data_IF_667974117102
#
_entry.id   IF_667974117102
#
_cell.length_a   1.000
_cell.length_b   1.000
_cell.length_c   1.000
_cell.angle_alpha   90.00
_cell.angle_beta   90.00
_cell.angle_gamma   90.00
#
_symmetry.space_group_name_H-M   'P 1'
#
loop_
_entity.id
_entity.type
_entity.pdbx_description
1 polymer ?
#
# COMPACT_ATOMS: atom_id res chain seq x y z
N UNK A 1 13.79 -11.17 44.80
CA UNK A 1 13.75 -11.90 43.49
C UNK A 1 12.12 -11.08 43.12
N UNK A 2 12.37 -9.46 42.49
CA UNK A 2 12.15 -9.00 41.37
C UNK A 2 12.09 -10.37 39.89
N UNK A 3 10.91 -9.93 38.93
CA UNK A 3 10.92 -8.66 38.61
C UNK A 3 9.48 -8.15 38.04
N UNK A 4 8.65 -7.03 38.54
CA UNK A 4 7.78 -6.08 38.05
C UNK A 4 8.66 -5.89 36.47
N UNK A 5 7.98 -6.45 35.54
CA UNK A 5 8.26 -6.32 34.09
C UNK A 5 8.11 -4.68 34.30
N UNK A 6 8.81 -3.60 33.60
CA UNK A 6 8.13 -2.45 33.27
C UNK A 6 8.07 -2.60 31.61
N UNK A 7 6.43 -2.44 31.28
CA UNK A 7 5.86 -2.36 30.14
C UNK A 7 6.13 -1.27 29.86
N UNK A 8 6.96 -1.00 28.63
CA UNK A 8 7.12 -0.04 27.76
C UNK A 8 6.17 -0.27 26.89
N UNK A 9 4.94 1.02 27.19
CA UNK A 9 3.79 1.27 26.21
C UNK A 9 4.66 2.08 25.74
N UNK A 10 5.55 2.12 24.58
CA UNK A 10 5.83 2.37 23.20
C UNK A 10 4.60 3.09 22.68
N UNK A 11 4.99 4.28 22.57
CA UNK A 11 3.86 4.97 21.76
C UNK A 11 3.14 4.43 19.93
N UNK A 12 2.03 4.24 19.90
CA UNK A 12 1.58 2.90 19.02
C UNK A 12 1.40 3.94 17.49
N UNK A 13 1.57 5.39 17.69
CA UNK A 13 1.96 6.47 16.70
C UNK A 13 3.30 6.73 15.71
N UNK A 14 3.86 5.75 16.47
CA UNK A 14 4.96 5.99 15.26
C UNK A 14 4.99 4.82 13.68
N UNK A 15 4.44 5.26 12.47
CA UNK A 15 4.49 5.00 11.57
C UNK A 15 6.38 4.34 11.44
N UNK A 16 5.70 2.92 11.00
CA UNK A 16 7.25 2.05 10.57
C UNK A 16 8.34 2.83 9.73
N UNK A 17 9.63 2.28 9.67
CA UNK A 17 10.31 2.89 8.97
C UNK A 17 10.14 2.07 7.81
N UNK A 18 9.46 1.13 7.96
CA UNK A 18 9.23 0.15 6.56
C UNK A 18 7.66 0.32 6.00
N UNK A 19 7.15 0.38 5.02
CA UNK A 19 5.75 0.51 4.31
C UNK A 19 6.45 -1.10 3.22
N UNK A 20 4.78 -1.60 3.18
CA UNK A 20 4.90 -2.63 2.52
C UNK A 20 3.22 -1.86 1.22
N UNK A 21 3.12 -1.80 0.27
CA UNK A 21 2.33 -1.58 -0.28
C UNK A 21 1.38 -2.56 -1.08
N UNK A 22 0.61 -2.80 -1.10
CA UNK A 22 -0.55 -3.84 -2.19
C UNK A 22 -1.03 -2.83 -3.04
N UNK A 23 -0.51 -3.19 -4.03
CA UNK A 23 -1.33 -2.65 -5.55
C UNK A 23 -2.71 -3.54 -6.11
N UNK A 24 -4.04 -3.19 -6.33
CA UNK A 24 -4.40 -4.15 -7.53
C UNK A 24 -4.80 -5.56 -5.91
N UNK A 25 -5.96 -6.13 -6.88
CA UNK A 25 -6.52 -7.46 -6.08
C UNK A 25 -5.67 -8.40 -5.64
N UNK A 26 -4.41 -8.72 -6.30
CA UNK A 26 -3.51 -9.38 -6.16
C UNK A 26 -2.34 -8.89 -4.92
N UNK A 27 -1.90 -7.89 -5.29
CA UNK A 27 -1.04 -7.01 -4.20
C UNK A 27 -1.77 -6.29 -2.56
N UNK A 28 -3.16 -6.32 -2.60
CA UNK A 28 -4.01 -6.34 -1.49
C UNK A 28 -4.58 -7.25 -1.19
N UNK A 29 -4.74 -8.60 -1.82
CA UNK A 29 -4.97 -9.92 -1.23
C UNK A 29 -3.35 -10.61 -0.26
N UNK A 30 -2.40 -10.41 -0.86
CA UNK A 30 -0.86 -10.70 -0.38
C UNK A 30 -0.94 -9.90 1.04
N UNK A 31 -1.03 -8.61 1.06
CA UNK A 31 -1.09 -7.55 1.94
C UNK A 31 -2.17 -7.90 3.24
N UNK A 32 -3.20 -8.44 2.94
CA UNK A 32 -4.44 -8.54 4.08
C UNK A 32 -3.85 -10.22 4.18
N UNK A 33 -3.07 -10.50 3.83
CA UNK A 33 -2.80 -12.15 4.24
C UNK A 33 -1.54 -11.84 5.12
N UNK A 34 -0.81 -11.30 5.14
CA UNK A 34 0.57 -10.68 5.70
C UNK A 34 0.00 -10.05 7.02
N UNK A 35 -1.16 -9.38 7.10
CA UNK A 35 -1.61 -8.73 8.49
C UNK A 35 -2.62 -9.56 8.76
N UNK A 36 -3.12 -10.68 8.65
CA UNK A 36 -3.67 -12.26 9.28
C UNK A 36 -2.91 -12.36 10.15
N UNK A 37 -1.69 -13.20 9.50
CA UNK A 37 -0.55 -14.12 9.66
C UNK A 37 0.24 -13.33 10.69
N UNK A 38 -0.10 -12.10 11.19
CA UNK A 38 0.28 -11.22 12.16
C UNK A 38 2.15 -10.41 12.12
N UNK A 39 2.52 -10.10 10.24
CA UNK A 39 3.42 -9.81 10.10
C UNK A 39 4.00 -8.43 11.17
N UNK A 40 4.69 -8.38 12.15
CA UNK A 40 4.85 -6.69 12.69
C UNK A 40 6.13 -6.42 12.19
N UNK A 41 6.40 -4.99 12.28
CA UNK A 41 7.22 -4.00 12.32
C UNK A 41 7.16 -3.59 10.82
N UNK A 42 5.99 -3.22 10.25
CA UNK A 42 5.71 -2.86 9.06
C UNK A 42 4.28 -2.35 8.94
N UNK A 43 4.68 -1.09 7.88
CA UNK A 43 3.16 -0.20 7.96
C UNK A 43 2.11 -0.69 6.41
N UNK A 44 1.26 -1.57 6.91
CA UNK A 44 0.90 -1.52 5.32
C UNK A 44 -0.37 -0.99 4.82
N UNK A 45 -0.19 -0.67 3.80
CA UNK A 45 -0.93 0.07 2.96
C UNK A 45 -1.77 -0.80 1.25
N UNK A 46 -3.03 -0.72 1.48
CA UNK A 46 -3.76 -1.02 0.35
C UNK A 46 -4.44 -0.16 -0.85
N UNK A 47 -3.87 0.01 -1.98
CA UNK A 47 -3.96 0.55 -3.19
C UNK A 47 -4.99 0.27 -4.25
N UNK A 48 -6.02 0.35 -4.53
CA UNK A 48 -7.02 -0.11 -5.11
C UNK A 48 -8.19 0.71 -6.15
N UNK A 49 -8.37 0.59 -7.07
CA UNK A 49 -9.50 1.00 -8.21
C UNK A 49 -10.69 0.50 -7.68
N UNK A 50 -11.34 -0.14 -6.86
CA UNK A 50 -12.24 -0.99 -6.91
C UNK A 50 -12.65 -0.78 -5.26
N UNK A 51 -13.18 0.29 -4.87
CA UNK A 51 -13.54 0.52 -3.57
C UNK A 51 -14.22 -0.16 -2.50
N UNK A 52 -15.20 -1.20 -3.20
CA UNK A 52 -15.45 -2.80 -2.87
C UNK A 52 -14.56 -3.87 -2.27
N UNK A 53 -13.50 -3.64 -3.13
CA UNK A 53 -12.23 -4.47 -2.47
C UNK A 53 -11.35 -3.69 -1.06
N UNK A 54 -11.68 -2.24 -0.99
CA UNK A 54 -10.33 -1.82 -0.08
C UNK A 54 -11.69 -1.65 0.93
N UNK A 55 -12.68 -1.61 0.74
CA UNK A 55 -13.76 -1.60 2.27
C UNK A 55 -13.31 -2.90 2.98
N UNK A 56 -13.50 -4.62 2.01
CA UNK A 56 -13.35 -5.54 2.34
C UNK A 56 -12.06 -5.84 3.03
N UNK A 57 -11.14 -4.95 2.99
CA UNK A 57 -9.57 -4.99 3.16
C UNK A 57 -9.44 -5.24 5.06
N UNK A 58 -9.18 -5.99 5.93
CA UNK A 58 -8.35 -5.53 7.12
C UNK A 58 -7.37 -4.65 7.65
N UNK A 59 -6.38 -4.10 6.35
CA UNK A 59 -5.63 -3.04 6.67
C UNK A 59 -6.32 -1.44 7.01
N UNK A 60 -5.76 -1.27 7.81
CA UNK A 60 -6.53 0.11 8.27
C UNK A 60 -6.20 1.22 6.70
N UNK A 61 -4.73 1.75 6.37
CA UNK A 61 -4.48 2.46 5.64
C UNK A 61 -4.80 2.07 3.75
N UNK A 62 -5.56 2.85 3.45
CA UNK A 62 -6.30 2.20 2.11
C UNK A 62 -6.42 3.85 1.21
N UNK A 63 -5.85 3.46 -0.12
CA UNK A 63 -5.89 4.64 -0.70
C UNK A 63 -6.81 4.02 -1.80
N UNK A 64 -8.26 4.76 -2.42
CA UNK A 64 -8.60 4.60 -3.50
C UNK A 64 -8.12 5.61 -4.80
N UNK A 65 -7.55 4.50 -5.94
CA UNK A 65 -6.97 5.04 -7.12
C UNK A 65 -7.91 5.05 -7.84
N UNK A 66 -7.63 6.50 -8.63
CA UNK A 66 -8.48 7.54 -9.30
C UNK A 66 -9.90 7.07 -9.09
N UNK A 67 -10.28 7.82 -8.05
CA UNK A 67 -11.76 8.08 -7.43
C UNK A 67 -12.64 8.46 -8.41
N UNK A 68 -12.15 9.05 -8.99
CA UNK A 68 -12.79 10.25 -10.13
C UNK A 68 -12.86 9.45 -11.75
N UNK A 69 -11.68 8.99 -11.86
CA UNK A 69 -11.70 8.37 -13.29
C UNK A 69 -12.48 7.35 -13.23
N UNK A 70 -12.69 6.24 -12.46
CA UNK A 70 -13.30 4.90 -12.21
C UNK A 70 -14.36 5.03 -10.80
N UNK A 71 -14.76 5.82 -10.73
CA UNK A 71 -16.04 5.82 -9.68
C UNK A 71 -16.26 4.85 -8.42
N UNK A 72 -14.96 3.98 -8.45
CA UNK A 72 -14.74 3.34 -7.48
C UNK A 72 -15.47 1.77 -7.76
N UNK A 73 -15.33 2.00 -9.53
CA UNK A 73 -15.51 0.29 -9.86
C UNK A 73 -14.38 -0.97 -10.58
N UNK A 74 -13.28 -0.19 -10.69
CA UNK A 74 -12.20 -0.60 -11.10
C UNK A 74 -11.52 -0.46 -12.20
N UNK A 75 -10.17 -0.82 -12.28
CA UNK A 75 -9.69 -0.41 -13.85
C UNK A 75 -10.24 -1.33 -15.26
N UNK A 76 -11.07 -2.50 -15.00
CA UNK A 76 -11.47 -3.17 -16.27
C UNK A 76 -10.58 -3.92 -16.97
N UNK A 77 -9.26 -5.05 -15.97
CA UNK A 77 -8.22 -5.15 -16.56
C UNK A 77 -7.01 -4.36 -17.53
N UNK A 78 -7.84 -3.09 -17.86
CA UNK A 78 -6.61 -2.03 -18.24
C UNK A 78 -5.78 -1.89 -17.35
N UNK A 79 -4.16 -1.84 -17.92
CA UNK A 79 -3.39 -0.88 -17.56
C UNK A 79 -3.29 0.70 -17.26
N UNK A 80 -3.89 1.01 -18.46
CA UNK A 80 -3.88 2.37 -18.64
C UNK A 80 -4.35 3.27 -17.66
N UNK A 81 -5.75 2.60 -17.42
CA UNK A 81 -6.30 2.86 -16.25
C UNK A 81 -6.02 3.15 -14.95
N UNK A 82 -5.42 1.57 -14.90
CA UNK A 82 -4.79 1.23 -13.61
C UNK A 82 -3.45 2.57 -13.38
N UNK A 83 -2.82 2.69 -14.37
CA UNK A 83 -1.47 4.15 -14.37
C UNK A 83 -2.31 5.45 -14.13
N UNK A 84 -3.26 5.98 -15.19
CA UNK A 84 -4.04 7.14 -14.74
C UNK A 84 -4.40 7.52 -13.73
N UNK A 85 -5.33 5.92 -12.89
CA UNK A 85 -5.51 6.04 -11.41
C UNK A 85 -4.61 6.12 -10.32
N UNK A 86 -3.46 5.86 -10.48
CA UNK A 86 -2.52 6.27 -9.68
C UNK A 86 -1.61 7.63 -9.34
N UNK A 87 -1.86 8.09 -11.06
CA UNK A 87 -1.10 9.40 -10.87
C UNK A 87 -1.69 10.56 -10.61
N UNK A 88 -3.76 10.30 -10.96
CA UNK A 88 -4.42 10.81 -9.90
C UNK A 88 -4.36 10.86 -8.65
N UNK A 89 -3.96 9.79 -7.84
CA UNK A 89 -3.81 9.70 -6.47
C UNK A 89 -2.54 9.73 -5.68
N UNK A 90 -1.53 10.14 -6.67
CA UNK A 90 -0.15 10.52 -6.56
C UNK A 90 0.31 10.79 -5.29
N UNK A 91 -0.37 12.20 -4.95
CA UNK A 91 0.23 12.90 -4.40
C UNK A 91 -0.73 12.44 -2.54
N UNK A 92 -1.84 11.52 -2.37
CA UNK A 92 -2.24 10.84 -1.45
C UNK A 92 -1.26 9.93 -0.72
N UNK A 93 -0.76 8.76 -2.35
CA UNK A 93 0.41 8.00 -2.16
C UNK A 93 1.47 8.35 -1.46
N UNK A 94 2.07 9.81 -1.78
CA UNK A 94 3.53 10.18 -1.07
C UNK A 94 3.49 10.90 -0.48
N UNK A 95 2.28 11.30 0.29
CA UNK A 95 1.81 11.79 1.96
C UNK A 95 1.38 10.75 2.77
N UNK A 96 1.58 9.57 2.24
CA UNK A 96 1.65 7.97 3.50
C UNK A 96 3.41 7.80 3.16
N UNK A 97 3.98 7.91 2.47
CA UNK A 97 5.63 7.34 2.30
C UNK A 97 6.35 8.61 3.07
N UNK A 98 5.93 10.10 3.75
CA UNK A 98 6.58 10.54 4.25
C UNK A 98 7.25 10.64 5.49
N UNK A 99 6.13 9.54 6.16
CA UNK A 99 6.09 9.88 7.15
C UNK A 99 7.75 8.86 8.22
N UNK A 100 9.09 9.21 7.70
CA UNK A 100 10.12 8.63 7.82
C UNK A 100 10.31 7.39 7.48
N UNK A 101 9.83 6.93 6.15
CA UNK A 101 9.92 5.35 5.43
C UNK A 101 11.52 5.48 4.74
N UNK A 102 11.97 4.74 5.51
CA UNK A 102 13.19 4.04 4.43
C UNK A 102 13.49 3.22 3.48
N UNK A 103 12.42 2.29 3.50
CA UNK A 103 12.09 0.98 2.71
C UNK A 103 10.93 1.17 2.35
N UNK A 104 10.19 0.46 1.06
CA UNK A 104 8.96 0.33 0.50
C UNK A 104 9.48 -1.18 -0.10
N UNK A 105 8.06 -1.79 -0.01
CA UNK A 105 7.99 -2.81 -1.06
C UNK A 105 6.38 -2.87 -1.52
N UNK A 106 6.95 -2.53 -2.74
CA UNK A 106 5.48 -2.52 -3.95
C UNK A 106 5.29 -4.00 -4.48
N UNK A 107 3.66 -4.20 -3.59
CA UNK A 107 3.54 -5.84 -4.06
C UNK A 107 2.09 -5.46 -4.68
N UNK A 108 2.19 -6.82 -5.97
CA UNK A 108 1.39 -6.49 -7.30
C UNK A 108 0.86 -7.96 -7.88
N UNK A 109 -0.05 -8.20 -8.28
CA UNK A 109 -0.50 -9.44 -8.87
C UNK A 109 -0.24 -8.82 -10.35
N UNK A 110 0.24 -9.23 -11.33
CA UNK A 110 0.08 -8.54 -12.59
C UNK A 110 -0.50 -9.77 -13.42
N UNK A 111 -0.77 -8.53 -14.78
CA UNK A 111 -1.58 -9.53 -15.74
C UNK A 111 -3.10 -8.85 -15.55
N UNK A 112 -3.54 -7.96 -14.31
CA UNK A 112 -4.89 -7.35 -14.27
C UNK A 112 -4.68 -5.92 -14.76
N UNK A 113 -5.64 -5.06 -14.49
CA UNK A 113 -5.23 -3.49 -15.06
C UNK A 113 -4.84 -2.84 -13.60
N UNK A 114 -5.25 -2.62 -12.62
CA UNK A 114 -5.24 -2.09 -11.38
C UNK A 114 -2.94 -2.37 -11.06
N UNK A 115 -3.46 -3.63 -10.97
CA UNK A 115 -1.70 -3.63 -10.09
C UNK A 115 -0.74 -3.59 -11.51
N UNK A 116 -0.68 -3.89 -12.85
CA UNK A 116 -0.06 -3.88 -13.75
C UNK A 116 -0.01 -2.71 -13.81
N UNK A 117 -0.92 -1.43 -14.18
CA UNK A 117 -0.93 -0.24 -14.47
C UNK A 117 -0.02 0.82 -12.93
N UNK A 118 -0.86 0.74 -11.91
CA UNK A 118 -0.48 1.41 -11.02
C UNK A 118 1.28 1.13 -9.99
N UNK A 119 1.15 -0.25 -9.90
CA UNK A 119 2.46 -0.32 -9.49
C UNK A 119 3.99 -0.20 -9.64
N UNK A 120 3.94 0.34 -10.97
CA UNK A 120 5.44 1.29 -11.90
C UNK A 120 5.17 2.37 -11.15
N UNK A 121 4.15 3.10 -11.17
CA UNK A 121 4.04 4.57 -10.50
C UNK A 121 4.21 4.70 -9.24
N UNK A 122 3.71 3.70 -8.65
CA UNK A 122 3.45 3.96 -6.94
C UNK A 122 5.17 3.60 -6.84
N UNK A 123 5.81 2.70 -7.46
CA UNK A 123 7.47 2.43 -7.20
C UNK A 123 8.17 3.49 -7.66
N UNK A 124 7.96 4.41 -8.82
CA UNK A 124 8.90 5.33 -9.72
C UNK A 124 8.42 6.67 -8.28
N UNK A 125 6.89 6.79 -7.45
CA UNK A 125 7.32 7.95 -6.44
C UNK A 125 8.11 7.48 -5.27
N UNK A 126 7.84 6.59 -4.98
CA UNK A 126 8.90 6.13 -3.96
C UNK A 126 10.61 6.14 -3.91
N UNK A 127 10.47 5.70 -5.19
CA UNK A 127 11.97 5.70 -5.33
C UNK A 127 12.82 7.44 -5.75
N UNK A 128 11.38 8.09 -6.46
CA UNK A 128 12.19 9.47 -6.51
C UNK A 128 11.79 10.53 -5.31
N UNK A 129 11.56 9.96 -4.20
CA UNK A 129 11.11 10.35 -2.41
C UNK A 129 13.01 9.83 -1.60
N UNK A 130 13.87 9.16 -2.71
CA UNK A 130 14.71 8.29 -2.26
C UNK A 130 14.30 7.13 -0.92
N UNK A 131 13.54 6.42 -1.11
CA UNK A 131 12.75 5.20 -0.62
C UNK A 131 13.77 3.89 -1.28
N UNK A 132 14.30 2.67 -0.23
CA UNK A 132 14.95 2.25 -0.49
C UNK A 132 13.52 1.09 -1.24
N UNK A 133 13.40 0.98 -2.42
CA UNK A 133 12.06 0.53 -3.29
C UNK A 133 12.22 -0.79 -3.70
N UNK A 134 11.81 -2.01 -3.08
CA UNK A 134 11.64 -3.27 -3.89
C UNK A 134 10.13 -3.18 -4.09
N UNK A 135 10.22 -4.18 -5.39
CA UNK A 135 9.05 -4.61 -6.35
C UNK A 135 9.09 -6.23 -6.01
N UNK A 136 7.94 -6.92 -5.50
CA UNK A 136 7.41 -8.07 -5.40
C UNK A 136 6.36 -8.28 -6.12
N UNK A 137 6.92 -9.08 -7.14
CA UNK A 137 5.54 -8.94 -8.71
C UNK A 137 4.86 -10.90 -8.71
#
# INVERSE_FOLDING_TARGET
MIEDGIQFNLPKNRSSVIKVIGVGGGGSNAVNHMTHVGVNGVDFIVCNTDAQALYHSPVPNKVQLGASLTEGLGAGADPEIGHRAAQESIAEITKMLENGTKMCFVTAGMGGGTGTGAAPVIAKAARDMGILTVRII
#
